data_IF_686581520590
#
_entry.id   IF_686581520590
#
_cell.length_a   1.000
_cell.length_b   1.000
_cell.length_c   1.000
_cell.angle_alpha   90.00
_cell.angle_beta   90.00
_cell.angle_gamma   90.00
#
_symmetry.space_group_name_H-M   'P 1'
#
loop_
_entity.id
_entity.type
_entity.pdbx_description
1 polymer ?
#
# COMPACT_ATOMS: atom_id res chain seq x y z
N UNK A 1 15.85 17.33 -1.27
CA UNK A 1 14.99 16.45 -1.32
C UNK A 1 13.89 15.95 0.22
N UNK A 2 14.65 17.04 0.98
CA UNK A 2 14.72 16.45 2.22
C UNK A 2 13.35 17.34 2.81
N UNK A 3 12.83 18.16 2.76
CA UNK A 3 11.59 18.96 3.00
C UNK A 3 10.49 18.06 2.51
N UNK A 4 10.50 17.71 0.88
CA UNK A 4 9.44 17.02 0.18
C UNK A 4 9.32 15.38 0.85
N UNK A 5 10.55 14.70 1.35
CA UNK A 5 10.58 13.45 2.01
C UNK A 5 9.99 13.65 2.85
N UNK A 6 9.85 14.57 3.90
CA UNK A 6 9.62 14.74 5.42
C UNK A 6 7.71 15.14 5.33
N UNK A 7 7.85 15.80 4.23
CA UNK A 7 6.32 16.39 4.18
C UNK A 7 5.51 15.24 3.44
N UNK A 8 6.19 14.81 2.69
CA UNK A 8 5.08 13.41 2.35
C UNK A 8 5.07 12.27 2.79
N UNK A 9 5.74 11.74 3.93
CA UNK A 9 6.20 11.14 5.25
C UNK A 9 4.86 11.41 5.95
N UNK A 10 5.11 12.77 6.44
CA UNK A 10 3.61 13.05 7.40
C UNK A 10 2.42 12.92 6.86
N UNK A 11 1.82 13.29 5.30
CA UNK A 11 0.91 12.81 4.80
C UNK A 11 0.66 11.21 4.41
N UNK A 12 1.49 10.41 4.34
CA UNK A 12 1.35 9.40 4.25
C UNK A 12 1.11 8.79 4.95
N UNK A 13 1.62 9.22 6.22
CA UNK A 13 1.17 8.78 8.07
C UNK A 13 -0.23 9.29 8.38
N UNK A 14 -0.52 10.23 8.23
CA UNK A 14 -1.82 11.09 8.58
C UNK A 14 -2.82 10.60 8.03
N UNK A 15 -2.73 10.46 6.67
CA UNK A 15 -3.85 9.62 5.72
C UNK A 15 -3.48 8.31 6.09
N UNK A 16 -2.88 7.37 6.24
CA UNK A 16 -3.14 6.10 6.34
C UNK A 16 -3.75 5.79 7.48
N UNK A 17 -3.92 6.65 8.51
CA UNK A 17 -4.58 6.88 9.90
C UNK A 17 -5.95 7.08 9.77
N UNK A 18 -6.51 7.61 8.76
CA UNK A 18 -7.63 7.70 8.37
C UNK A 18 -8.18 6.82 7.53
N UNK A 19 -7.27 6.27 7.26
CA UNK A 19 -7.31 4.68 6.48
C UNK A 19 -8.29 3.99 7.47
N UNK A 20 -7.62 3.54 8.27
CA UNK A 20 -8.00 2.53 9.61
C UNK A 20 -9.01 3.36 10.42
N UNK A 21 -8.98 4.30 10.45
CA UNK A 21 -9.80 4.61 11.91
C UNK A 21 -11.23 5.22 10.76
N UNK A 22 -11.42 5.14 9.73
CA UNK A 22 -12.23 5.64 8.94
C UNK A 22 -13.83 4.56 8.76
N UNK A 23 -14.97 4.91 9.11
CA UNK A 23 -16.04 4.36 9.04
C UNK A 23 -16.72 3.79 7.31
N UNK A 24 -16.04 4.46 6.61
CA UNK A 24 -16.85 4.70 5.47
C UNK A 24 -15.81 4.51 4.05
N UNK A 25 -15.86 3.15 4.15
CA UNK A 25 -15.16 2.54 2.75
C UNK A 25 -14.46 3.35 1.47
N UNK A 26 -15.27 4.25 0.88
CA UNK A 26 -14.92 5.40 0.04
C UNK A 26 -14.45 6.33 0.30
N UNK A 27 -14.27 7.43 1.84
CA UNK A 27 -13.35 8.06 1.96
C UNK A 27 -12.01 7.35 2.28
N UNK A 28 -12.03 5.91 2.74
CA UNK A 28 -10.79 5.22 3.38
C UNK A 28 -9.95 5.34 2.07
N UNK A 29 -10.46 4.47 1.05
CA UNK A 29 -9.80 4.58 -0.21
C UNK A 29 -9.25 5.65 -1.28
N UNK A 30 -10.33 6.74 -0.70
CA UNK A 30 -9.45 7.77 -0.86
C UNK A 30 -8.41 8.39 -0.39
N UNK A 31 -8.37 8.35 0.90
CA UNK A 31 -7.25 8.37 2.22
C UNK A 31 -5.94 7.65 1.66
N UNK A 32 -6.22 6.28 1.26
CA UNK A 32 -5.13 5.10 0.55
C UNK A 32 -4.57 5.97 -0.58
N UNK A 33 -5.16 6.22 -0.83
CA UNK A 33 -5.12 6.82 -2.65
C UNK A 33 -3.62 8.26 -2.30
N UNK A 34 -3.87 8.90 -1.60
CA UNK A 34 -3.47 9.56 -0.69
C UNK A 34 -2.30 9.57 -0.40
N UNK A 35 -2.23 8.29 0.71
CA UNK A 35 -1.32 7.57 1.08
C UNK A 35 -0.20 7.22 0.25
N UNK A 36 -0.48 6.48 -1.46
CA UNK A 36 0.46 6.15 -2.15
C UNK A 36 0.59 6.78 -2.52
N UNK A 37 0.40 8.05 -2.87
CA UNK A 37 0.78 9.08 -3.73
C UNK A 37 1.83 9.79 -3.24
N UNK A 38 1.57 9.90 -1.41
CA UNK A 38 2.54 10.18 -1.00
C UNK A 38 3.86 9.79 -0.59
N UNK A 39 3.41 8.14 -1.00
CA UNK A 39 4.72 7.36 -0.30
C UNK A 39 5.32 7.03 -2.02
N UNK A 40 5.10 7.47 -3.31
CA UNK A 40 5.55 7.89 -4.57
C UNK A 40 6.24 9.12 -4.73
N UNK A 41 5.97 9.97 -3.72
CA UNK A 41 6.85 11.10 -3.52
C UNK A 41 8.05 10.70 -2.82
N UNK A 42 7.77 9.86 -2.18
CA UNK A 42 8.86 9.70 -1.41
C UNK A 42 10.06 8.61 -1.27
N UNK A 43 9.92 8.20 -2.78
CA UNK A 43 10.72 7.27 -3.18
C UNK A 43 11.46 8.02 -4.92
N UNK A 44 10.89 9.12 -5.37
CA UNK A 44 10.96 10.04 -6.16
C UNK A 44 11.75 11.17 -5.16
N UNK A 45 11.73 11.56 -3.87
CA UNK A 45 12.98 11.89 -2.75
C UNK A 45 14.16 11.48 -2.67
N UNK A 46 14.25 10.08 -2.34
CA UNK A 46 15.03 8.70 -2.07
C UNK A 46 15.78 8.80 -3.70
N UNK A 47 15.64 9.09 -4.66
CA UNK A 47 16.06 8.60 -6.03
C UNK A 47 15.96 7.76 -6.74
N UNK A 48 14.69 6.59 -6.41
CA UNK A 48 13.81 5.78 -6.66
C UNK A 48 12.97 6.09 -7.98
N UNK A 49 13.08 6.96 -9.02
CA UNK A 49 12.19 7.21 -9.65
C UNK A 49 10.87 5.94 -11.15
N UNK A 50 11.66 5.17 -10.66
CA UNK A 50 11.19 3.73 -11.37
C UNK A 50 10.04 3.39 -10.62
N UNK A 51 10.75 3.09 -8.77
CA UNK A 51 9.86 2.84 -8.35
C UNK A 51 8.64 3.62 -7.86
N UNK A 52 8.88 5.36 -7.74
CA UNK A 52 7.60 6.08 -7.27
C UNK A 52 6.46 6.26 -8.83
N UNK A 53 7.29 5.92 -9.98
CA UNK A 53 6.44 5.78 -11.19
C UNK A 53 5.41 4.53 -11.09
N UNK A 54 6.17 3.30 -10.63
CA UNK A 54 4.87 2.06 -10.54
C UNK A 54 4.39 2.74 -9.46
N UNK A 55 4.54 2.94 -8.47
CA UNK A 55 3.59 2.96 -7.22
C UNK A 55 2.40 4.07 -7.97
N UNK A 56 2.66 5.19 -8.88
CA UNK A 56 1.30 5.84 -9.02
C UNK A 56 0.67 4.97 -10.42
N UNK A 57 1.40 4.25 -11.07
CA UNK A 57 0.82 3.35 -12.02
C UNK A 57 0.09 2.91 -11.97
N UNK A 58 0.71 1.65 -11.32
CA UNK A 58 0.37 -0.10 -10.35
C UNK A 58 -0.53 0.31 -9.60
N UNK A 59 0.03 0.73 -8.37
CA UNK A 59 -0.87 0.65 -7.07
C UNK A 59 -1.94 1.89 -7.26
N UNK A 60 -1.92 2.84 -7.32
CA UNK A 60 -2.73 4.31 -7.19
C UNK A 60 -3.69 4.18 -8.19
N UNK A 61 -3.05 3.86 -9.31
CA UNK A 61 -3.84 3.99 -11.00
C UNK A 61 -4.41 2.63 -11.17
N UNK A 62 -4.22 1.42 -10.89
CA UNK A 62 -4.69 0.28 -11.43
C UNK A 62 -5.70 -0.64 -9.98
N UNK A 63 -4.63 -0.92 -9.26
CA UNK A 63 -5.01 -1.71 -7.81
C UNK A 63 -6.24 -0.72 -7.32
N UNK A 64 -6.04 0.17 -6.79
CA UNK A 64 -6.76 1.38 -6.17
C UNK A 64 -7.78 1.79 -6.92
N UNK A 65 -8.13 1.76 -8.15
CA UNK A 65 -9.44 1.77 -8.90
C UNK A 65 -10.45 0.64 -9.53
N UNK A 66 -9.59 -0.18 -8.97
CA UNK A 66 -10.69 -1.50 -8.91
C UNK A 66 -11.42 -1.59 -7.77
N UNK A 67 -10.55 -1.19 -6.55
CA UNK A 67 -10.73 -1.43 -5.49
C UNK A 67 -12.16 -0.07 -5.20
N UNK A 68 -11.63 1.30 -5.33
CA UNK A 68 -13.36 1.72 -5.85
C UNK A 68 -14.12 1.64 -6.36
N UNK A 69 -14.12 1.45 -7.45
CA UNK A 69 -14.89 0.39 -8.39
C UNK A 69 -16.03 -0.47 -8.21
N UNK A 70 -15.56 -1.49 -7.38
CA UNK A 70 -16.17 -2.58 -6.28
C UNK A 70 -16.70 -2.35 -5.60
N UNK A 71 -15.97 -1.50 -4.42
CA UNK A 71 -16.39 -1.11 -3.21
C UNK A 71 -18.09 0.08 -3.48
N UNK A 72 -17.64 0.83 -4.70
CA UNK A 72 -19.01 1.06 -5.27
C UNK A 72 -19.88 0.63 -5.79
N UNK A 73 -19.85 -0.43 -6.56
CA UNK A 73 -20.49 -1.31 -7.35
C UNK A 73 -21.54 -2.06 -5.86
N UNK A 74 -21.09 -2.54 -4.95
CA UNK A 74 -21.57 -3.04 -3.98
C UNK A 74 -22.47 -2.11 -3.03
N UNK A 75 -22.26 -0.99 -3.45
CA UNK A 75 -22.78 0.38 -3.15
C UNK A 75 -23.14 0.41 -1.26
N UNK A 76 -22.53 -0.11 -0.38
CA UNK A 76 -22.31 -0.72 1.19
C UNK A 76 -23.08 0.29 2.19
N UNK A 77 -24.51 0.60 2.26
CA UNK A 77 -24.90 1.39 2.48
C UNK A 77 -25.08 1.45 3.80
N UNK A 78 -25.98 2.62 4.70
CA UNK A 78 -25.26 3.31 5.89
C UNK A 78 -25.45 2.52 7.17
N UNK A 79 -25.56 0.87 6.79
CA UNK A 79 -26.10 -0.25 7.83
C UNK A 79 -24.45 -0.93 8.32
N UNK A 80 -23.71 -0.55 7.04
CA UNK A 80 -22.30 -1.49 7.41
C UNK A 80 -21.69 0.09 7.89
N UNK A 81 -21.80 0.88 8.07
CA UNK A 81 -21.30 2.34 8.81
C UNK A 81 -21.50 2.12 9.80
N UNK A 82 -22.53 1.82 10.56
CA UNK A 82 -22.92 1.67 11.55
C UNK A 82 -22.65 0.73 12.41
N UNK A 83 -22.13 -0.86 11.92
CA UNK A 83 -21.90 -1.55 11.97
C UNK A 83 -20.40 -1.64 12.07
N UNK A 84 -19.63 -0.54 11.67
CA UNK A 84 -18.12 -1.02 11.77
C UNK A 84 -17.69 0.44 12.66
N UNK A 85 -18.79 1.31 12.79
CA UNK A 85 -18.87 2.36 14.26
C UNK A 85 -18.68 1.56 15.31
N UNK A 86 -19.46 0.12 15.34
CA UNK A 86 -19.74 -0.79 16.35
C UNK A 86 -18.58 -1.90 16.78
N UNK A 87 -17.48 -1.68 15.87
CA UNK A 87 -15.94 -2.59 15.94
C UNK A 87 -15.27 -1.61 16.78
N UNK A 88 -15.32 -0.51 15.95
CA UNK A 88 -13.86 0.97 16.45
C UNK A 88 -14.35 1.16 17.88
N UNK A 89 -15.43 0.17 19.35
CA UNK A 89 -15.23 0.53 20.38
C UNK A 89 -13.80 0.49 20.95
N UNK A 90 -13.21 1.14 21.92
CA UNK A 90 -12.48 1.23 22.54
C UNK A 90 -11.84 -0.40 23.48
N UNK A 91 -12.70 -0.94 23.34
CA UNK A 91 -12.49 -1.66 24.01
C UNK A 91 -12.02 -3.43 23.29
N UNK A 92 -12.62 -3.18 21.79
CA UNK A 92 -11.95 -3.81 20.69
C UNK A 92 -10.34 -3.58 20.24
N UNK A 93 -10.52 -2.78 20.31
CA UNK A 93 -9.19 -1.74 19.91
C UNK A 93 -7.89 -1.39 20.32
N UNK A 94 -8.12 -2.10 21.43
CA UNK A 94 -6.87 -1.62 23.13
C UNK A 94 -5.93 -2.76 22.87
N UNK A 95 -6.79 -3.86 22.41
CA UNK A 95 -5.19 -5.38 22.16
C UNK A 95 -4.66 -4.92 20.93
N UNK A 96 -5.29 -4.47 19.57
CA UNK A 96 -4.73 -4.50 18.98
C UNK A 96 -3.90 -3.15 18.36
N UNK A 97 -4.39 -2.19 19.48
CA UNK A 97 -3.38 -0.86 19.85
C UNK A 97 -2.17 -1.05 20.11
N UNK A 98 -2.34 -1.83 21.76
CA UNK A 98 -1.22 -2.30 22.73
C UNK A 98 -0.25 -3.19 21.87
N UNK A 99 -0.78 -4.55 21.06
CA UNK A 99 0.56 -4.99 20.15
C UNK A 99 1.23 -3.90 19.29
N UNK A 100 0.65 -3.47 18.31
CA UNK A 100 0.88 -2.33 17.00
C UNK A 100 1.74 -1.61 18.11
N UNK A 101 1.51 -1.02 19.13
CA UNK A 101 2.77 -0.22 19.74
C UNK A 101 3.55 -0.84 20.45
N UNK A 102 3.20 -1.68 20.77
CA UNK A 102 4.62 -2.55 21.13
C UNK A 102 5.70 -2.96 20.14
N UNK A 103 5.31 -3.48 18.86
CA UNK A 103 5.67 -3.60 18.03
C UNK A 103 6.63 -2.38 17.38
N UNK A 104 5.89 -1.47 17.13
CA UNK A 104 6.45 -0.05 16.70
C UNK A 104 7.73 -0.18 17.60
N UNK A 105 7.57 -0.26 18.97
CA UNK A 105 8.40 0.11 20.20
C UNK A 105 9.81 -0.45 19.49
N UNK A 106 9.44 -1.77 19.56
CA UNK A 106 10.69 -2.88 19.27
C UNK A 106 11.49 -2.76 17.92
N UNK A 107 10.73 -2.07 16.94
CA UNK A 107 11.57 -1.88 15.37
C UNK A 107 12.21 -0.38 15.64
N UNK A 108 11.65 0.88 16.31
CA UNK A 108 12.59 1.78 16.61
C UNK A 108 13.69 1.52 17.95
N UNK A 109 13.32 0.43 18.38
CA UNK A 109 14.57 -0.30 19.44
C UNK A 109 15.55 -0.57 18.35
N UNK A 110 15.16 -1.35 17.84
CA UNK A 110 16.47 -2.05 16.96
C UNK A 110 17.03 -0.97 15.70
N UNK A 111 16.10 -0.32 15.35
CA UNK A 111 16.66 0.81 14.57
C UNK A 111 17.74 1.92 15.68
N UNK A 112 17.69 1.82 16.12
CA UNK A 112 18.37 3.17 16.68
C UNK A 112 19.67 2.49 17.76
N UNK A 113 19.63 1.42 18.22
CA UNK A 113 20.69 0.41 18.58
C UNK A 113 21.55 -0.11 17.96
N UNK A 114 21.51 -0.47 16.55
CA UNK A 114 21.93 -0.81 15.48
C UNK A 114 21.51 -0.20 13.91
N UNK A 115 22.54 1.22 14.28
CA UNK A 115 22.41 2.17 13.19
C UNK A 115 23.35 1.50 12.44
N UNK A 116 22.81 0.94 11.04
CA UNK A 116 23.53 0.57 10.03
C UNK A 116 24.67 1.45 9.87
N UNK A 117 25.05 2.43 9.77
CA UNK A 117 25.92 3.74 9.74
C UNK A 117 25.42 4.14 8.20
N UNK A 118 24.74 3.47 7.21
CA UNK A 118 24.56 3.84 5.62
C UNK A 118 24.05 4.89 5.58
N UNK A 119 24.71 6.10 5.17
CA UNK A 119 23.93 7.41 4.84
C UNK A 119 23.39 6.82 3.37
N UNK A 120 22.24 7.58 3.39
CA UNK A 120 21.43 7.63 2.10
C UNK A 120 22.02 8.10 1.72
N UNK A 121 23.27 7.92 0.27
CA UNK A 121 23.81 7.92 -0.87
C UNK A 121 22.92 8.67 -2.01
N UNK A 122 22.21 10.22 -2.10
CA UNK A 122 21.42 10.17 -2.97
C UNK A 122 21.40 10.10 -4.28
N UNK A 123 22.09 8.66 -4.85
CA UNK A 123 22.30 8.38 -6.06
C UNK A 123 21.01 7.96 -6.80
N UNK A 124 20.70 8.79 -7.91
CA UNK A 124 19.49 8.15 -8.43
C UNK A 124 19.67 6.58 -9.15
N UNK A 125 18.47 5.79 -8.60
CA UNK A 125 19.06 4.51 -9.49
C UNK A 125 17.74 4.43 -10.78
N UNK A 126 18.44 4.47 -12.23
CA UNK A 126 17.53 4.85 -13.03
C UNK A 126 16.57 3.33 -13.41
N UNK A 127 15.88 3.83 -14.46
CA UNK A 127 14.82 2.68 -15.04
C UNK A 127 15.68 1.55 -15.31
N UNK A 128 16.72 1.57 -16.05
CA UNK A 128 17.49 1.06 -16.84
C UNK A 128 17.92 0.19 -15.77
N UNK A 129 18.83 0.27 -15.25
CA UNK A 129 19.42 -0.19 -13.97
C UNK A 129 18.59 -1.70 -13.47
N UNK A 130 17.33 -1.24 -13.21
CA UNK A 130 16.73 -1.88 -12.58
C UNK A 130 16.17 -2.88 -13.26
N UNK A 131 16.01 -2.14 -14.81
CA UNK A 131 15.81 -3.49 -16.02
C UNK A 131 16.68 -4.21 -15.98
N UNK A 132 18.01 -4.26 -16.27
CA UNK A 132 19.26 -4.81 -15.85
C UNK A 132 19.18 -6.14 -15.11
N UNK A 133 18.83 -5.62 -13.75
CA UNK A 133 18.78 -6.13 -12.86
C UNK A 133 18.03 -7.25 -12.81
N UNK A 134 16.57 -6.65 -13.28
CA UNK A 134 15.15 -7.76 -13.28
C UNK A 134 15.69 -8.67 -14.38
N UNK A 135 16.14 -8.74 -15.69
CA UNK A 135 16.13 -9.74 -16.68
C UNK A 135 17.78 -9.89 -16.66
N UNK A 136 18.40 -9.83 -15.68
CA UNK A 136 19.77 -10.32 -15.24
C UNK A 136 19.57 -11.44 -14.32
N UNK A 137 20.21 -11.27 -13.40
CA UNK A 137 20.30 -12.01 -11.75
C UNK A 137 19.12 -12.26 -11.37
N UNK A 138 17.76 -11.95 -11.53
CA UNK A 138 16.01 -11.66 -11.40
C UNK A 138 15.35 -12.07 -12.31
N UNK A 139 15.52 -12.89 -13.37
CA UNK A 139 15.23 -13.35 -14.74
C UNK A 139 14.14 -14.14 -14.21
N UNK A 140 14.34 -15.07 -13.61
CA UNK A 140 13.61 -16.12 -12.28
C UNK A 140 12.04 -15.59 -11.63
N UNK A 141 12.33 -14.71 -11.44
CA UNK A 141 11.73 -13.97 -10.46
C UNK A 141 10.57 -13.57 -11.21
N UNK A 142 11.13 -12.98 -12.14
CA UNK A 142 10.18 -12.38 -13.54
C UNK A 142 9.00 -13.44 -14.34
N UNK A 143 9.94 -14.54 -13.99
CA UNK A 143 9.04 -15.33 -15.03
C UNK A 143 7.98 -16.20 -14.06
N UNK A 144 8.61 -16.53 -12.66
CA UNK A 144 7.44 -16.54 -12.07
C UNK A 144 6.75 -15.96 -11.10
N UNK A 145 6.72 -14.66 -11.22
CA UNK A 145 5.77 -13.31 -11.34
C UNK A 145 4.73 -13.50 -12.07
N UNK A 146 5.02 -13.72 -13.61
CA UNK A 146 4.01 -14.05 -14.61
C UNK A 146 3.15 -14.98 -14.38
N UNK A 147 3.72 -16.16 -14.11
CA UNK A 147 3.18 -17.39 -13.30
C UNK A 147 2.01 -17.07 -12.76
N UNK A 148 2.41 -16.46 -11.77
CA UNK A 148 1.30 -15.78 -10.27
C UNK A 148 0.35 -14.83 -11.08
N UNK A 149 0.62 -14.00 -12.15
CA UNK A 149 -0.65 -13.36 -11.95
C UNK A 149 -1.19 -14.15 -13.10
N UNK A 150 -1.29 -15.07 -13.96
CA UNK A 150 -2.00 -15.92 -14.95
C UNK A 150 -2.48 -16.65 -13.59
N UNK A 151 -1.88 -17.47 -12.86
CA UNK A 151 -3.08 -17.87 -12.54
C UNK A 151 -3.59 -17.32 -10.70
N UNK A 152 -3.54 -16.39 -11.11
CA UNK A 152 -4.22 -14.99 -9.93
C UNK A 152 -5.52 -14.39 -11.20
N UNK A 153 -5.60 -14.51 -12.11
CA UNK A 153 -6.46 -14.09 -12.98
C UNK A 153 -6.91 -15.44 -13.78
N UNK A 154 -6.71 -16.71 -14.14
CA UNK A 154 -7.34 -18.01 -14.17
C UNK A 154 -8.49 -17.89 -12.69
N UNK A 155 -7.74 -17.78 -11.53
CA UNK A 155 -8.88 -18.07 -10.15
C UNK A 155 -9.83 -16.87 -9.89
N UNK A 156 -8.95 -15.51 -10.49
CA UNK A 156 -10.41 -14.60 -10.19
C UNK A 156 -11.38 -14.98 -10.71
N UNK A 157 -11.32 -14.93 -12.35
CA UNK A 157 -12.31 -15.61 -13.33
C UNK A 157 -12.83 -16.78 -12.97
N UNK A 158 -12.61 -17.64 -12.57
CA UNK A 158 -13.54 -19.29 -12.04
C UNK A 158 -14.44 -18.58 -10.72
N UNK A 159 -13.54 -18.14 -9.89
CA UNK A 159 -14.44 -17.57 -8.59
C UNK A 159 -15.55 -16.32 -8.80
N UNK A 160 -15.31 -15.16 -9.84
CA UNK A 160 -16.28 -13.93 -9.74
C UNK A 160 -17.41 -14.48 -10.83
N UNK A 161 -16.81 -15.37 -11.80
CA UNK A 161 -18.09 -15.76 -12.61
C UNK A 161 -19.65 -16.38 -12.15
N UNK A 162 -20.42 -15.29 -11.94
CA UNK A 162 -21.65 -16.06 -11.49
C UNK A 162 -22.31 -17.23 -12.97
N UNK A 163 -21.91 -18.34 -11.91
CA UNK A 163 -23.16 -19.62 -13.37
C UNK A 163 -24.56 -19.21 -12.73
N UNK A 164 -24.92 -18.57 -14.02
CA UNK A 164 -26.65 -18.38 -13.47
C UNK A 164 -27.28 -19.48 -13.69
N UNK A 165 -27.63 -20.06 -12.64
CA UNK A 165 -28.26 -20.69 -11.68
C UNK A 165 -29.77 -21.22 -13.02
N UNK A 166 -30.10 -21.68 -13.78
CA UNK A 166 -30.69 -21.80 -14.39
C UNK A 166 -32.30 -22.32 -13.13
#
# INVERSE_FOLDING_TARGET
MEFAFYFASGIAVVSTLRVVTGTNPVHALLYLIISLISVAMIFFALGAPFAGALEVIAYAGAIMVLFVFVVMMLNLGPASVAQERGWLKPGIWAGPVILGTLLLAELLYVLFVAPSGAGISGTTVGPKAVGISLFGPYLLVVELASMLLLAAAVTAFHLGRNEAKE
#
